data_IF_874402395572
#
_entry.id   IF_874402395572
#
_cell.length_a   1.000
_cell.length_b   1.000
_cell.length_c   1.000
_cell.angle_alpha   90.00
_cell.angle_beta   90.00
_cell.angle_gamma   90.00
#
_symmetry.space_group_name_H-M   'P 1'
#
loop_
_entity.id
_entity.type
_entity.pdbx_description
1 polymer ?
#
# COMPACT_ATOMS: atom_id res chain seq x y z
N UNK A 1 -19.03 15.57 21.60
CA UNK A 1 -19.03 14.87 21.96
C UNK A 1 -18.94 13.99 20.27
N UNK A 2 -18.33 13.07 19.76
CA UNK A 2 -18.71 12.51 18.00
C UNK A 2 -18.04 12.75 16.86
N UNK A 3 -17.54 13.55 16.97
CA UNK A 3 -17.10 13.45 15.05
C UNK A 3 -15.98 12.18 15.49
N UNK A 4 -15.02 11.78 16.08
CA UNK A 4 -14.33 10.38 16.51
C UNK A 4 -15.45 9.32 16.15
N UNK A 5 -16.42 9.27 16.53
CA UNK A 5 -17.60 7.88 16.53
C UNK A 5 -17.18 8.03 15.04
N UNK A 6 -17.68 9.19 14.23
CA UNK A 6 -18.19 8.46 12.59
C UNK A 6 -17.22 8.30 12.14
N UNK A 7 -16.16 8.67 12.38
CA UNK A 7 -14.56 8.92 11.51
C UNK A 7 -13.97 7.03 11.60
N UNK A 8 -14.67 6.29 12.55
CA UNK A 8 -14.32 5.21 12.73
C UNK A 8 -14.76 3.98 11.40
N UNK A 9 -16.06 4.26 11.06
CA UNK A 9 -16.18 3.38 9.91
C UNK A 9 -15.50 3.27 9.20
N UNK A 10 -15.21 4.82 8.37
CA UNK A 10 -14.70 5.06 6.73
C UNK A 10 -13.15 4.75 6.85
N UNK A 11 -12.67 4.70 8.39
CA UNK A 11 -11.30 4.56 8.53
C UNK A 11 -10.81 3.13 8.81
N UNK A 12 -11.66 2.14 9.11
CA UNK A 12 -11.86 1.00 9.00
C UNK A 12 -11.98 0.38 8.00
N UNK A 13 -12.96 0.89 6.92
CA UNK A 13 -13.30 0.87 5.73
C UNK A 13 -12.19 0.34 4.57
N UNK A 14 -11.43 1.60 4.99
CA UNK A 14 -9.93 1.88 4.18
C UNK A 14 -8.50 1.02 4.39
N UNK A 15 -8.94 1.01 6.28
CA UNK A 15 -7.88 -0.10 6.16
C UNK A 15 -8.09 -1.50 6.20
N UNK A 16 -9.42 -2.25 5.70
CA UNK A 16 -9.82 -3.13 4.75
C UNK A 16 -9.34 -3.39 3.90
N UNK A 17 -9.77 -2.20 3.06
CA UNK A 17 -9.35 -2.35 1.58
C UNK A 17 -7.77 -2.44 1.64
N UNK A 18 -6.79 -1.55 2.31
CA UNK A 18 -6.03 -1.51 2.63
C UNK A 18 -4.67 -3.16 2.73
N UNK A 19 -5.76 -3.97 3.49
CA UNK A 19 -4.93 -5.31 4.03
C UNK A 19 -5.80 -5.99 2.88
N UNK A 20 -6.55 -5.97 1.67
CA UNK A 20 -6.93 -6.67 0.85
C UNK A 20 -5.89 -6.16 -0.37
N UNK A 21 -5.35 -4.85 -0.67
CA UNK A 21 -4.14 -4.74 -1.33
C UNK A 21 -2.89 -5.54 -1.23
N UNK A 22 -2.43 -5.32 0.05
CA UNK A 22 -1.24 -5.87 0.87
C UNK A 22 -1.61 -7.13 0.84
N UNK A 23 -2.22 -7.83 0.71
CA UNK A 23 -2.18 -9.37 1.17
C UNK A 23 -3.00 -9.84 -1.00
N UNK A 24 -2.99 -9.36 -1.41
CA UNK A 24 -3.33 -9.57 -2.99
C UNK A 24 -4.59 -10.82 -2.66
N UNK A 25 -5.92 -10.03 -2.30
CA UNK A 25 -6.67 -10.69 -2.25
C UNK A 25 -7.86 -11.60 -3.04
N UNK A 26 -7.90 -10.51 -3.99
CA UNK A 26 -8.46 -10.78 -5.41
C UNK A 26 -7.51 -9.80 -6.40
N UNK A 27 -6.46 -10.54 -7.05
CA UNK A 27 -5.15 -9.95 -7.93
C UNK A 27 -6.18 -9.56 -9.14
N UNK A 28 -7.08 -9.96 -9.21
CA UNK A 28 -7.60 -9.53 -10.85
C UNK A 28 -8.71 -8.72 -10.90
N UNK A 29 -9.12 -8.25 -9.92
CA UNK A 29 -9.51 -6.69 -9.51
C UNK A 29 -8.77 -5.84 -9.03
N UNK A 30 -8.01 -4.95 -10.35
CA UNK A 30 -7.44 -3.73 -10.27
C UNK A 30 -7.88 -2.61 -9.66
N UNK A 31 -9.64 -2.44 -10.25
CA UNK A 31 -10.28 -1.29 -9.10
C UNK A 31 -10.00 -1.05 -8.01
N UNK A 32 -9.84 -1.89 -7.55
CA UNK A 32 -9.22 -1.64 -5.88
C UNK A 32 -8.66 -0.76 -5.38
N UNK A 33 -7.92 -0.62 -6.03
CA UNK A 33 -6.42 0.63 -5.71
C UNK A 33 -7.01 1.93 -6.05
N UNK A 34 -7.82 1.75 -7.41
CA UNK A 34 -8.39 2.86 -7.53
C UNK A 34 -9.25 3.42 -6.69
N UNK A 35 -10.51 2.15 -6.29
CA UNK A 35 -11.14 3.00 -5.32
C UNK A 35 -10.54 2.88 -4.06
N UNK A 36 -9.35 2.85 -3.30
CA UNK A 36 -8.63 2.58 -2.35
C UNK A 36 -8.22 4.07 -2.03
N UNK A 37 -7.78 4.71 -3.29
CA UNK A 37 -6.98 5.84 -3.46
C UNK A 37 -8.52 7.08 -3.25
N UNK A 38 -9.41 6.45 -3.80
CA UNK A 38 -10.47 7.77 -4.00
C UNK A 38 -10.98 7.76 -2.53
N UNK A 39 -11.30 6.38 -1.86
CA UNK A 39 -11.71 6.56 -0.06
C UNK A 39 -10.91 7.37 0.76
N UNK A 40 -9.00 7.26 0.31
CA UNK A 40 -8.42 7.83 0.92
C UNK A 40 -8.64 9.72 0.79
N UNK A 41 -9.12 9.71 -0.15
CA UNK A 41 -9.28 11.16 -0.60
C UNK A 41 -10.45 11.36 0.24
N UNK A 42 -11.39 10.84 0.21
CA UNK A 42 -12.95 11.14 1.22
C UNK A 42 -12.14 11.17 2.83
N UNK A 43 -11.68 10.31 3.13
CA UNK A 43 -11.19 10.37 4.68
C UNK A 43 -10.47 11.59 4.74
N UNK A 44 -9.56 12.29 3.91
CA UNK A 44 -8.68 12.69 4.27
C UNK A 44 -9.56 14.17 3.68
N UNK A 45 -10.36 14.63 3.19
CA UNK A 45 -11.92 15.42 3.15
C UNK A 45 -12.64 15.68 4.64
N UNK A 46 -13.46 14.11 4.67
CA UNK A 46 -14.44 14.50 5.45
C UNK A 46 -14.22 14.27 7.23
N UNK A 47 -12.98 13.86 7.30
CA UNK A 47 -12.35 13.25 8.92
C UNK A 47 -11.07 14.47 9.33
N UNK A 48 -10.65 14.23 10.26
CA UNK A 48 -9.58 14.53 10.76
C UNK A 48 -8.52 14.57 10.21
N UNK A 49 -8.45 13.07 9.51
CA UNK A 49 -7.58 12.51 9.54
C UNK A 49 -6.39 13.24 8.26
N UNK A 50 -4.95 13.61 8.42
CA UNK A 50 -3.75 14.67 7.69
C UNK A 50 -4.05 13.66 6.04
N UNK A 51 -4.54 14.46 5.35
CA UNK A 51 -3.89 14.03 4.02
C UNK A 51 -2.49 13.90 3.75
N UNK A 52 -1.33 14.29 3.99
CA UNK A 52 -0.27 14.00 4.22
C UNK A 52 -0.13 12.24 4.19
N UNK A 53 -0.85 12.19 5.71
CA UNK A 53 -0.73 11.00 6.34
C UNK A 53 -1.36 9.74 5.18
N UNK A 54 -2.53 10.25 4.99
CA UNK A 54 -3.12 8.84 3.73
C UNK A 54 -2.39 9.05 2.28
N UNK A 55 -1.94 10.19 1.60
CA UNK A 55 -0.57 10.14 0.56
C UNK A 55 0.35 9.25 0.87
N UNK A 56 1.07 9.33 2.10
CA UNK A 56 1.93 8.38 2.56
C UNK A 56 1.44 7.25 3.23
N UNK A 57 0.66 6.87 3.61
CA UNK A 57 -0.03 5.39 4.09
C UNK A 57 0.26 4.60 2.54
N UNK A 58 -0.65 5.40 1.44
CA UNK A 58 -0.86 4.89 0.29
C UNK A 58 0.23 4.46 -0.64
N UNK A 59 0.98 5.86 -0.79
CA UNK A 59 2.46 5.06 -1.07
C UNK A 59 3.09 4.00 -0.62
N UNK A 60 2.71 3.95 0.61
CA UNK A 60 4.09 3.21 1.42
C UNK A 60 3.12 1.85 0.78
N UNK A 61 2.18 1.30 0.95
CA UNK A 61 1.53 0.28 0.75
C UNK A 61 1.58 -0.35 -0.55
N UNK A 62 1.41 0.59 -1.58
CA UNK A 62 1.37 -0.18 -3.10
C UNK A 62 3.18 -0.18 -3.01
N UNK A 63 4.31 0.01 -2.66
CA UNK A 63 5.65 -0.11 -2.68
C UNK A 63 5.72 -0.99 -2.48
N UNK A 64 5.36 -1.49 -0.96
CA UNK A 64 5.52 -2.28 -0.10
C UNK A 64 4.99 -3.82 -0.34
N UNK A 65 3.49 -3.16 -1.38
CA UNK A 65 2.77 -4.34 -2.02
C UNK A 65 3.82 -4.94 -3.25
N UNK A 66 3.94 -4.20 -4.22
CA UNK A 66 5.17 -4.33 -5.47
C UNK A 66 6.55 -4.72 -5.06
N UNK A 67 6.70 -4.89 -3.98
CA UNK A 67 8.36 -5.45 -4.09
C UNK A 67 8.11 -6.56 -2.74
N UNK A 68 6.96 -7.44 -2.38
CA UNK A 68 6.61 -8.40 -1.97
C UNK A 68 6.43 -9.29 -3.07
N UNK A 69 8.23 -10.31 -3.04
CA UNK A 69 8.15 -11.50 -3.80
C UNK A 69 6.87 -12.87 -4.50
N UNK A 70 6.05 -12.48 -2.46
CA UNK A 70 5.43 -13.56 -2.49
C UNK A 70 3.88 -13.39 -3.35
N UNK A 71 3.90 -12.32 -3.75
CA UNK A 71 2.58 -12.11 -4.29
C UNK A 71 2.63 -12.13 -6.00
N UNK A 72 1.59 -11.98 -6.83
CA UNK A 72 1.84 -12.57 -8.45
C UNK A 72 1.95 -11.28 -8.86
N UNK A 73 3.08 -11.54 -10.15
CA UNK A 73 3.67 -10.48 -10.36
C UNK A 73 2.78 -9.78 -11.34
N UNK A 74 1.57 -9.58 -12.08
CA UNK A 74 0.84 -9.12 -12.08
C UNK A 74 -0.07 -7.68 -11.17
N UNK A 75 -0.09 -8.12 -9.71
CA UNK A 75 -0.73 -7.52 -8.58
C UNK A 75 0.64 -6.44 -8.49
N UNK A 76 1.78 -6.77 -8.18
CA UNK A 76 2.49 -6.05 -7.83
C UNK A 76 3.33 -4.93 -9.20
N UNK A 77 3.14 -5.57 -10.09
CA UNK A 77 3.42 -4.85 -11.45
C UNK A 77 2.26 -3.13 -10.91
N UNK A 78 1.04 -3.75 -11.02
CA UNK A 78 0.07 -2.88 -11.30
C UNK A 78 0.21 -1.87 -9.89
N UNK A 79 0.37 -2.46 -9.02
CA UNK A 79 0.86 -1.79 -7.58
C UNK A 79 1.63 -0.33 -7.73
N UNK A 80 2.66 -1.08 -8.31
CA UNK A 80 3.74 -0.01 -8.57
C UNK A 80 3.35 1.18 -9.43
N UNK A 81 2.90 0.47 -10.69
CA UNK A 81 1.98 1.40 -12.05
C UNK A 81 1.12 2.97 -11.50
N UNK A 82 0.72 2.27 -10.01
CA UNK A 82 -0.33 3.30 -9.36
C UNK A 82 0.61 3.75 -8.04
N UNK A 83 1.65 3.49 -7.79
CA UNK A 83 2.13 4.26 -6.93
C UNK A 83 3.01 5.86 -6.85
N UNK A 84 2.77 6.13 -8.07
CA UNK A 84 2.88 8.13 -8.90
C UNK A 84 1.84 8.57 -8.15
N UNK A 85 0.66 8.00 -7.86
CA UNK A 85 -0.54 8.82 -7.72
C UNK A 85 -0.40 9.34 -6.69
N UNK A 86 -0.28 8.33 -5.23
CA UNK A 86 -0.03 9.37 -4.09
C UNK A 86 1.36 10.12 -3.63
N UNK A 87 2.50 9.74 -4.51
CA UNK A 87 3.22 10.62 -4.73
C UNK A 87 3.33 11.91 -5.15
N UNK A 88 2.36 12.12 -6.20
CA UNK A 88 2.15 13.40 -6.57
C UNK A 88 1.34 14.41 -6.08
N UNK A 89 0.36 13.72 -5.12
CA UNK A 89 -0.42 13.96 -3.99
C UNK A 89 0.37 14.80 -2.94
N UNK A 90 1.42 13.80 -2.35
CA UNK A 90 2.54 14.58 -1.82
C UNK A 90 3.71 15.28 -1.88
N UNK A 91 3.32 15.46 -3.56
CA UNK A 91 4.61 16.67 -4.09
C UNK A 91 3.47 18.03 -3.93
N UNK A 92 2.36 17.95 -3.70
CA UNK A 92 0.97 19.00 -3.80
C UNK A 92 0.90 19.41 -2.05
N UNK A 93 1.46 18.45 -1.41
CA UNK A 93 1.26 18.68 0.07
C UNK A 93 2.80 19.29 0.69
N UNK A 94 3.63 19.37 0.11
CA UNK A 94 5.32 19.11 0.53
C UNK A 94 5.07 20.89 0.97
N UNK A 95 4.13 21.54 1.85
CA UNK A 95 4.68 22.92 1.92
C UNK A 95 5.48 23.10 3.05
N UNK A 96 6.52 21.87 3.45
CA UNK A 96 7.32 22.40 4.84
C UNK A 96 8.66 21.66 4.02
N UNK A 97 9.70 22.32 4.78
CA UNK A 97 11.39 21.69 3.97
C UNK A 97 11.51 19.81 4.50
N UNK A 98 11.01 19.60 5.86
CA UNK A 98 10.16 18.44 6.56
C UNK A 98 9.74 17.11 5.28
N UNK A 99 8.75 17.83 4.98
CA UNK A 99 7.75 17.18 3.62
C UNK A 99 8.50 16.99 2.93
N UNK A 100 8.90 18.12 1.73
CA UNK A 100 9.65 18.25 0.60
C UNK A 100 10.60 17.26 0.69
N UNK A 101 11.70 17.37 1.71
CA UNK A 101 12.51 15.67 2.22
C UNK A 101 12.25 14.75 1.74
N UNK A 102 11.30 14.79 2.62
CA UNK A 102 10.46 13.14 2.91
C UNK A 102 9.72 12.94 1.52
N UNK A 103 9.40 13.56 0.65
CA UNK A 103 8.79 13.38 -0.74
C UNK A 103 9.92 12.98 -1.66
N UNK A 104 10.97 13.74 -1.74
CA UNK A 104 12.32 13.78 -2.51
C UNK A 104 12.97 11.49 -2.51
N UNK A 105 13.06 11.73 -0.94
CA UNK A 105 13.00 10.21 -0.67
C UNK A 105 12.35 9.41 -1.43
N UNK A 106 10.91 9.30 -1.10
CA UNK A 106 9.85 8.47 -1.84
C UNK A 106 9.96 8.59 -3.54
N UNK A 107 10.03 9.26 -4.01
CA UNK A 107 10.94 9.79 -5.68
C UNK A 107 11.85 8.90 -6.14
N UNK A 108 13.09 9.27 -5.19
CA UNK A 108 13.95 8.38 -5.38
C UNK A 108 13.78 6.69 -5.18
N UNK A 109 13.32 6.36 -4.32
CA UNK A 109 12.62 4.86 -4.21
C UNK A 109 12.11 4.57 -5.38
N UNK A 110 10.87 5.35 -5.50
CA UNK A 110 9.75 4.80 -6.79
C UNK A 110 10.94 4.80 -7.93
N UNK A 111 11.55 5.49 -8.28
CA UNK A 111 12.40 5.57 -9.60
C UNK A 111 13.27 4.15 -9.60
N UNK A 112 14.00 4.06 -8.25
CA UNK A 112 15.22 3.43 -8.04
C UNK A 112 14.02 1.96 -7.63
N UNK A 113 13.13 2.03 -7.98
CA UNK A 113 12.52 0.10 -7.04
C UNK A 113 12.34 -0.81 -8.22
N UNK A 114 13.33 -1.71 -8.24
CA UNK A 114 13.58 -2.47 -9.21
C UNK A 114 12.42 -3.98 -8.80
N UNK A 115 11.48 -4.48 -9.47
CA UNK A 115 10.39 -5.51 -9.17
C UNK A 115 11.72 -6.60 -9.50
N UNK A 116 11.43 -7.39 -8.37
CA UNK A 116 11.97 -9.16 -8.83
C UNK A 116 11.63 -10.46 -9.09
N UNK A 117 11.66 -11.03 -9.88
CA UNK A 117 10.57 -12.39 -9.79
C UNK A 117 9.97 -13.14 -8.89
N UNK A 118 8.46 -13.11 -9.06
CA UNK A 118 7.67 -13.37 -7.81
C UNK A 118 8.36 -15.02 -7.74
N UNK A 119 8.11 -15.70 -6.33
CA UNK A 119 8.94 -16.96 -6.07
C UNK A 119 7.67 -17.74 -6.85
N UNK A 120 8.56 -18.78 -7.20
CA UNK A 120 8.28 -19.44 -8.76
C UNK A 120 7.39 -20.55 -7.81
N UNK A 121 6.42 -21.17 -8.59
CA UNK A 121 5.32 -22.13 -7.93
C UNK A 121 5.92 -23.51 -7.93
N UNK A 122 7.00 -24.15 -7.80
CA UNK A 122 7.85 -25.17 -7.62
C UNK A 122 8.90 -25.02 -6.80
N UNK A 123 9.35 -23.57 -6.17
CA UNK A 123 9.80 -23.74 -4.99
C UNK A 123 8.70 -23.14 -3.67
N UNK A 124 7.48 -23.87 -3.48
CA UNK A 124 7.00 -24.15 -1.98
C UNK A 124 8.11 -24.36 -1.37
N UNK A 125 8.22 -23.36 -0.50
CA UNK A 125 8.58 -23.14 0.93
C UNK A 125 7.98 -23.66 1.90
N UNK A 126 7.18 -24.78 1.76
CA UNK A 126 6.72 -24.80 3.08
C UNK A 126 7.57 -25.12 4.09
N UNK A 127 7.21 -24.13 4.94
CA UNK A 127 7.92 -24.57 6.87
C UNK A 127 8.24 -25.80 6.75
N UNK A 128 9.67 -26.57 6.87
CA UNK A 128 10.24 -28.12 7.48
C UNK A 128 8.91 -28.13 8.23
N UNK A 129 8.73 -29.33 7.54
CA UNK A 129 7.87 -29.88 8.65
C UNK A 129 8.56 -30.60 10.08
N UNK A 130 8.31 -30.25 11.08
CA UNK A 130 9.35 -30.40 12.68
C UNK A 130 8.61 -31.78 12.77
N UNK A 131 8.77 -32.74 11.59
CA UNK A 131 8.48 -34.23 12.28
C UNK A 131 9.75 -34.86 12.38
N UNK A 132 10.85 -34.68 13.10
CA UNK A 132 11.64 -35.11 13.63
C UNK A 132 11.28 -36.05 14.76
N UNK A 133 10.88 -37.07 14.65
CA UNK A 133 10.83 -38.39 15.28
C UNK A 133 11.58 -38.65 16.15
N UNK A 134 11.25 -38.60 17.40
CA UNK A 134 12.24 -38.90 18.88
C UNK A 134 10.91 -39.71 19.30
N UNK A 135 11.68 -41.14 19.98
CA UNK A 135 11.07 -42.24 19.91
C UNK A 135 9.88 -42.84 20.41
#
# INVERSE_FOLDING_TARGET
MSSALHEQPYLESWRWMSRQIRCAMDPDEPRLIEHYLAEGRYLACCTATSPWTVAETSFRLLVDTATDIALPWHWRSLCLDQAWRPLREMERLSLCKCRLKRWQSYTWQLATCELQPSIPLIELVQGFSDDQDTY
#
